data_IF_765633288507
#
_entry.id   IF_765633288507
#
_cell.length_a   1.000
_cell.length_b   1.000
_cell.length_c   1.000
_cell.angle_alpha   90.00
_cell.angle_beta   90.00
_cell.angle_gamma   90.00
#
_symmetry.space_group_name_H-M   'P 1'
#
loop_
_entity.id
_entity.type
_entity.pdbx_description
1 polymer ?
#
# COMPACT_ATOMS: atom_id res chain seq x y z
N UNK A 1 38.25 0.87 13.29
CA UNK A 1 37.54 1.29 13.90
C UNK A 1 36.20 1.01 14.08
N UNK A 2 35.98 1.50 15.47
CA UNK A 2 34.79 1.01 16.19
C UNK A 2 33.83 2.04 15.87
N UNK A 3 32.83 1.45 15.26
CA UNK A 3 31.60 2.48 15.05
C UNK A 3 30.77 3.37 15.79
N UNK A 4 30.66 4.68 16.19
CA UNK A 4 29.81 5.06 16.76
C UNK A 4 28.37 5.20 16.61
N UNK A 5 28.43 5.42 15.40
CA UNK A 5 26.70 5.63 15.13
C UNK A 5 26.68 4.74 13.85
N UNK A 6 25.26 3.58 14.30
CA UNK A 6 24.81 2.80 13.18
C UNK A 6 23.22 3.43 12.66
N UNK A 7 23.79 3.48 11.16
CA UNK A 7 22.60 3.67 10.13
C UNK A 7 21.81 2.86 9.86
N UNK A 8 20.45 2.26 10.01
CA UNK A 8 19.62 1.34 9.68
C UNK A 8 18.99 1.44 8.54
N UNK A 9 19.02 1.49 7.40
CA UNK A 9 18.33 1.14 6.22
C UNK A 9 17.76 0.11 5.63
N UNK A 10 16.20 0.71 5.34
CA UNK A 10 15.48 -0.37 4.97
C UNK A 10 15.11 0.30 3.44
N UNK A 11 15.03 -1.52 2.84
CA UNK A 11 14.95 -1.22 1.53
C UNK A 11 13.93 -1.92 0.52
N UNK A 12 13.47 -1.33 -0.19
CA UNK A 12 12.29 -2.26 -0.99
C UNK A 12 11.61 -1.69 -2.49
N UNK A 13 12.35 -1.96 -3.37
CA UNK A 13 11.99 -1.79 -4.54
C UNK A 13 12.22 -0.74 -5.36
N UNK A 14 13.23 0.05 -5.10
CA UNK A 14 13.61 1.76 -5.62
C UNK A 14 14.68 2.02 -6.03
N UNK A 15 15.35 1.09 -7.35
CA UNK A 15 16.00 1.06 -7.97
C UNK A 15 16.62 2.68 -8.16
N UNK A 16 15.69 3.32 -8.65
CA UNK A 16 15.99 4.76 -9.08
C UNK A 16 16.87 6.03 -7.75
N UNK A 17 16.74 5.73 -6.91
CA UNK A 17 16.47 6.14 -5.47
C UNK A 17 17.63 5.74 -4.71
N UNK A 18 18.14 4.22 -4.83
CA UNK A 18 18.96 4.03 -3.70
C UNK A 18 19.94 4.04 -3.73
N UNK A 19 20.82 4.29 -4.97
CA UNK A 19 22.07 4.94 -5.24
C UNK A 19 22.39 6.01 -4.33
N UNK A 20 21.20 6.99 -4.80
CA UNK A 20 21.62 8.40 -4.20
C UNK A 20 21.38 8.53 -2.64
N UNK A 21 21.02 7.57 -1.83
CA UNK A 21 20.90 7.27 -0.68
C UNK A 21 21.61 6.57 0.18
N UNK A 22 22.34 6.09 -0.33
CA UNK A 22 23.75 5.14 -0.28
C UNK A 22 25.02 5.70 0.09
N UNK A 23 24.91 7.06 -1.09
CA UNK A 23 25.89 7.98 -1.45
C UNK A 23 25.91 8.83 -0.28
N UNK A 24 24.81 9.50 -0.13
CA UNK A 24 24.60 10.61 0.87
C UNK A 24 25.00 10.10 2.59
N UNK A 25 25.12 8.27 2.47
CA UNK A 25 25.71 8.17 3.92
C UNK A 25 26.63 7.90 3.48
N UNK A 26 27.41 7.36 2.28
CA UNK A 26 29.07 7.57 2.18
C UNK A 26 29.25 9.09 2.14
N UNK A 27 28.89 10.02 2.15
CA UNK A 27 29.40 11.27 1.93
C UNK A 27 29.25 12.41 3.17
N UNK A 28 28.89 11.16 4.37
CA UNK A 28 28.23 12.52 5.59
C UNK A 28 30.30 12.76 6.41
N UNK A 29 30.09 14.05 6.42
CA UNK A 29 31.44 14.72 6.89
C UNK A 29 31.86 14.11 8.43
N UNK A 30 30.86 13.02 9.37
CA UNK A 30 31.32 12.50 10.08
C UNK A 30 31.93 10.92 9.86
N UNK A 31 32.77 10.58 10.23
CA UNK A 31 33.29 9.29 9.74
C UNK A 31 33.09 7.75 10.53
N UNK A 32 32.68 7.76 11.48
CA UNK A 32 33.04 6.63 12.51
C UNK A 32 31.03 6.39 12.64
N UNK A 33 30.81 5.99 11.29
CA UNK A 33 29.78 4.84 11.61
C UNK A 33 29.56 3.61 10.35
N UNK A 34 28.36 3.16 10.72
CA UNK A 34 28.47 1.67 10.11
C UNK A 34 26.97 1.68 9.15
N UNK A 35 26.75 1.22 8.44
CA UNK A 35 25.43 1.41 7.46
C UNK A 35 24.97 -0.43 7.58
N UNK A 36 23.36 -0.30 8.33
CA UNK A 36 22.92 -1.94 7.80
C UNK A 36 21.99 -1.25 6.74
N UNK A 37 22.00 -2.06 5.61
CA UNK A 37 21.26 -2.05 4.22
C UNK A 37 20.59 -3.04 4.66
N UNK A 38 18.99 -3.29 5.24
CA UNK A 38 18.04 -4.52 5.23
C UNK A 38 17.14 -4.18 4.47
N UNK A 39 17.41 -5.16 3.25
CA UNK A 39 16.47 -5.55 2.49
C UNK A 39 15.80 -6.61 1.72
N UNK A 40 14.36 -5.84 1.81
CA UNK A 40 13.14 -6.35 1.96
C UNK A 40 12.89 -7.96 0.96
N UNK A 41 13.91 -8.34 0.39
CA UNK A 41 13.90 -9.25 -0.78
C UNK A 41 13.25 -8.18 -1.92
N UNK A 42 14.22 -7.69 -2.31
CA UNK A 42 13.91 -6.25 -3.59
C UNK A 42 13.64 -7.62 -4.74
N UNK A 43 13.96 -6.59 -5.82
CA UNK A 43 13.83 -7.02 -7.30
C UNK A 43 15.46 -7.23 -7.65
N UNK A 44 16.10 -7.56 -8.93
CA UNK A 44 17.16 -7.49 -9.01
C UNK A 44 17.57 -6.03 -9.32
N UNK A 45 17.04 -5.51 -9.87
CA UNK A 45 17.49 -4.11 -10.23
C UNK A 45 17.96 -3.53 -9.05
N UNK A 46 17.20 -3.38 -7.95
CA UNK A 46 17.49 -2.87 -6.42
C UNK A 46 18.78 -3.00 -6.65
N UNK A 47 18.55 -5.13 -5.99
CA UNK A 47 19.80 -5.64 -5.38
C UNK A 47 21.34 -5.08 -6.15
N UNK A 48 20.97 -5.17 -7.74
CA UNK A 48 22.70 -4.91 -8.38
C UNK A 48 22.82 -3.55 -7.82
N UNK A 49 22.12 -2.61 -7.64
CA UNK A 49 22.75 -1.43 -7.04
C UNK A 49 23.38 -0.94 -5.71
N UNK A 50 22.58 -2.27 -5.22
CA UNK A 50 23.47 -1.98 -3.54
C UNK A 50 24.45 -3.15 -3.65
N UNK A 51 24.59 -3.93 -4.35
CA UNK A 51 25.68 -5.07 -4.74
C UNK A 51 27.17 -4.04 -4.75
N UNK A 52 26.98 -2.95 -5.63
CA UNK A 52 27.76 -1.70 -5.95
C UNK A 52 28.83 -1.37 -4.43
N UNK A 53 27.96 -1.22 -3.15
CA UNK A 53 28.36 -0.68 -2.44
C UNK A 53 29.07 -1.89 -1.56
N UNK A 54 29.29 -2.83 -1.80
CA UNK A 54 29.54 -4.12 -0.55
C UNK A 54 31.23 -3.96 -0.29
N UNK A 55 31.59 -3.45 -1.03
CA UNK A 55 33.12 -3.46 -1.14
C UNK A 55 33.70 -2.23 0.02
N UNK A 56 32.85 -1.59 0.68
CA UNK A 56 32.58 -0.57 1.76
C UNK A 56 32.71 -1.60 2.98
N UNK A 57 34.15 -2.00 4.00
CA UNK A 57 33.05 -2.66 5.36
C UNK A 57 32.34 -1.76 6.39
N UNK A 58 31.98 -0.86 6.19
CA UNK A 58 31.45 -0.09 7.22
C UNK A 58 30.02 -0.55 6.79
N UNK A 59 29.86 -1.17 5.52
CA UNK A 59 28.37 -1.60 5.13
C UNK A 59 28.17 -2.86 5.08
N UNK A 60 26.90 -3.01 6.08
CA UNK A 60 26.46 -4.24 6.03
C UNK A 60 25.21 -4.89 5.60
N UNK A 61 24.90 -5.65 4.51
CA UNK A 61 23.86 -6.11 3.71
C UNK A 61 23.18 -7.25 4.20
N UNK A 62 21.60 -7.34 4.25
CA UNK A 62 20.68 -8.35 4.58
C UNK A 62 19.87 -8.49 3.84
N UNK A 63 19.53 -9.46 3.14
CA UNK A 63 18.28 -9.67 2.34
C UNK A 63 17.71 -10.37 3.06
N UNK A 64 16.09 -10.45 3.39
CA UNK A 64 15.31 -11.17 4.27
C UNK A 64 14.76 -12.66 3.78
N UNK A 65 14.82 -12.89 2.33
CA UNK A 65 14.49 -13.35 2.03
C UNK A 65 12.70 -14.57 1.73
N UNK A 66 11.93 -13.08 2.44
CA UNK A 66 10.50 -13.69 2.66
C UNK A 66 9.65 -13.74 1.42
N UNK A 67 9.21 -14.78 1.56
CA UNK A 67 7.65 -15.06 0.54
C UNK A 67 6.97 -13.63 -0.06
N UNK A 68 6.15 -13.65 -0.57
CA UNK A 68 4.73 -12.92 -0.92
C UNK A 68 4.07 -13.04 -0.08
N UNK A 69 3.31 -14.03 0.37
CA UNK A 69 2.70 -14.43 1.53
C UNK A 69 2.55 -14.42 2.82
N UNK A 70 4.25 -14.23 3.00
CA UNK A 70 4.39 -13.50 4.40
C UNK A 70 4.77 -11.83 4.54
N UNK A 71 4.59 -11.53 3.72
CA UNK A 71 4.98 -9.55 3.58
C UNK A 71 3.69 -8.70 4.62
N UNK A 72 2.54 -9.55 3.98
CA UNK A 72 1.25 -8.74 4.55
C UNK A 72 1.31 -8.72 6.23
N UNK A 73 2.05 -9.56 6.96
CA UNK A 73 2.05 -10.62 7.99
C UNK A 73 2.25 -9.58 9.13
N UNK A 74 3.68 -8.80 8.58
CA UNK A 74 3.66 -7.87 9.52
C UNK A 74 4.15 -6.51 9.23
N UNK A 75 4.04 -5.25 9.72
CA UNK A 75 5.44 -4.42 9.37
C UNK A 75 6.63 -4.29 9.45
N UNK A 76 6.65 -4.88 7.42
CA UNK A 76 8.45 -5.34 6.99
C UNK A 76 9.49 -4.17 7.50
N UNK A 77 9.02 -2.87 7.35
CA UNK A 77 10.36 -2.25 7.93
C UNK A 77 10.48 -2.44 9.23
N UNK A 78 9.63 -2.55 10.11
CA UNK A 78 9.49 -2.51 11.47
C UNK A 78 10.05 -3.81 11.69
N UNK A 79 10.20 -5.11 11.29
CA UNK A 79 10.59 -6.62 11.51
C UNK A 79 12.08 -6.44 10.84
N UNK A 80 12.36 -5.87 9.96
CA UNK A 80 14.28 -5.75 9.57
C UNK A 80 14.51 -4.76 10.23
N UNK A 81 13.93 -3.59 11.01
CA UNK A 81 14.71 -2.66 11.57
C UNK A 81 14.68 -3.46 13.08
N UNK A 82 13.71 -4.32 13.69
CA UNK A 82 14.17 -5.46 14.79
C UNK A 82 15.13 -6.40 14.71
N UNK A 83 15.18 -6.67 13.04
CA UNK A 83 16.49 -7.44 12.99
C UNK A 83 17.73 -7.12 12.82
N UNK A 84 17.90 -5.52 12.67
CA UNK A 84 19.19 -5.04 12.73
C UNK A 84 19.57 -4.67 13.49
N UNK A 85 18.39 -4.17 14.99
CA UNK A 85 18.92 -3.19 15.78
C UNK A 85 19.66 -4.09 17.52
N UNK A 86 19.91 -5.33 16.93
CA UNK A 86 20.98 -6.75 18.12
C UNK A 86 22.25 -6.64 17.49
N UNK A 87 22.72 -6.10 16.04
CA UNK A 87 23.71 -6.55 15.51
C UNK A 87 24.42 -5.16 15.25
N UNK A 88 24.01 -3.99 15.24
CA UNK A 88 24.48 -2.68 15.82
C UNK A 88 25.74 -2.69 16.59
N UNK A 89 26.34 -1.75 16.22
CA UNK A 89 28.06 -1.79 17.53
C UNK A 89 27.11 -0.40 17.90
N UNK A 90 27.08 0.73 17.16
CA UNK A 90 27.39 2.23 17.46
C UNK A 90 26.42 2.52 18.96
N UNK A 91 26.58 3.86 19.63
CA UNK A 91 26.18 4.07 20.61
C UNK A 91 25.02 4.78 20.36
N UNK A 92 24.89 5.56 18.65
CA UNK A 92 23.18 6.14 18.70
C UNK A 92 23.28 5.50 17.33
N UNK A 93 21.41 5.64 17.12
CA UNK A 93 20.91 4.83 16.10
C UNK A 93 20.30 6.05 15.29
N UNK A 94 20.48 5.44 14.12
CA UNK A 94 19.78 6.70 13.18
C UNK A 94 19.17 5.21 11.97
N UNK A 95 18.09 5.87 11.55
CA UNK A 95 16.76 5.41 10.69
C UNK A 95 16.84 6.16 9.14
N UNK A 96 17.32 5.05 8.13
CA UNK A 96 16.75 5.97 6.46
C UNK A 96 16.10 4.65 5.80
N UNK A 97 15.85 5.08 5.06
CA UNK A 97 14.29 4.74 4.11
C UNK A 97 15.17 4.82 2.40
N UNK A 98 14.88 4.12 1.76
CA UNK A 98 15.54 4.13 0.27
C UNK A 98 15.03 5.13 -0.39
N UNK A 99 13.79 6.13 -0.21
CA UNK A 99 13.83 7.34 -0.84
C UNK A 99 14.14 8.66 0.38
N UNK A 100 15.01 8.44 0.96
CA UNK A 100 15.30 9.61 1.54
C UNK A 100 17.11 10.11 1.46
N UNK A 101 17.75 11.20 1.64
CA UNK A 101 19.05 11.88 1.12
C UNK A 101 19.39 12.52 2.75
N UNK A 102 20.67 11.76 3.51
CA UNK A 102 20.87 12.58 4.31
C UNK A 102 21.47 14.22 3.70
N UNK A 103 21.86 15.64 4.38
CA UNK A 103 22.64 16.43 4.29
C UNK A 103 23.79 15.85 4.79
N UNK A 104 25.00 16.54 4.24
CA UNK A 104 26.73 16.05 4.57
C UNK A 104 26.56 16.07 6.05
N UNK A 105 26.28 17.32 6.69
CA UNK A 105 26.51 17.16 8.01
C UNK A 105 25.70 16.81 8.91
N UNK A 106 24.52 15.47 8.57
CA UNK A 106 24.02 15.43 8.98
C UNK A 106 23.97 14.63 10.61
N UNK A 107 24.59 13.44 10.30
CA UNK A 107 25.38 12.69 11.54
C UNK A 107 26.63 13.14 12.34
N UNK A 108 26.99 14.65 12.01
CA UNK A 108 27.86 15.23 13.01
C UNK A 108 27.25 16.32 13.69
N UNK A 109 25.56 16.93 13.18
CA UNK A 109 25.02 17.76 14.16
C UNK A 109 24.47 17.07 14.95
N UNK A 110 23.68 15.77 14.53
CA UNK A 110 22.88 15.48 15.26
C UNK A 110 23.60 14.56 16.65
N UNK A 111 24.99 13.93 16.59
CA UNK A 111 26.12 13.33 17.31
C UNK A 111 25.98 14.53 18.57
N UNK A 112 26.93 15.43 17.71
CA UNK A 112 27.44 16.62 18.49
C UNK A 112 26.45 17.57 19.77
N UNK A 113 24.76 17.47 19.24
CA UNK A 113 23.89 17.68 20.22
C UNK A 113 23.87 16.69 21.06
N UNK A 114 24.00 15.39 20.90
CA UNK A 114 23.57 14.73 22.17
C UNK A 114 25.03 14.45 23.02
N UNK A 115 26.31 14.44 22.32
CA UNK A 115 27.39 14.47 23.25
C UNK A 115 27.63 16.11 23.98
N UNK A 116 26.91 17.01 23.78
CA UNK A 116 26.94 18.70 24.24
C UNK A 116 25.88 18.02 25.87
N UNK A 117 24.91 17.32 25.30
CA UNK A 117 23.97 17.05 26.67
C UNK A 117 23.58 15.46 26.82
N UNK A 118 24.37 15.14 27.68
CA UNK A 118 24.09 13.37 28.09
C UNK A 118 23.36 13.11 29.05
N UNK A 119 22.46 13.44 29.39
CA UNK A 119 20.85 13.58 29.43
C UNK A 119 19.75 13.40 28.63
N UNK A 120 19.81 13.97 27.51
CA UNK A 120 19.15 13.49 26.20
C UNK A 120 19.82 12.36 25.46
N UNK A 121 18.23 11.80 25.10
CA UNK A 121 18.34 10.27 24.38
C UNK A 121 17.86 10.55 22.85
N UNK A 122 17.35 11.34 22.56
CA UNK A 122 16.39 11.36 21.72
C UNK A 122 16.38 12.77 21.04
N UNK A 123 17.07 13.08 20.24
CA UNK A 123 16.97 14.22 19.15
C UNK A 123 16.29 14.12 17.81
N UNK A 124 15.98 15.24 17.12
CA UNK A 124 15.08 15.40 15.40
C UNK A 124 15.58 16.24 14.83
N UNK A 125 15.50 16.37 13.79
CA UNK A 125 16.06 17.69 12.79
C UNK A 125 14.80 18.12 12.06
N UNK A 126 14.93 19.24 11.51
CA UNK A 126 14.10 19.43 10.18
C UNK A 126 13.79 18.77 8.80
N UNK A 127 13.09 18.61 8.16
CA UNK A 127 13.33 18.05 7.03
C UNK A 127 12.67 18.31 5.40
N UNK A 128 13.50 18.76 4.65
CA UNK A 128 13.16 19.07 3.35
C UNK A 128 12.03 17.93 2.67
N UNK A 129 10.67 18.30 2.49
CA UNK A 129 9.80 17.14 1.85
C UNK A 129 9.60 18.04 0.01
N UNK A 130 10.02 16.93 -0.76
CA UNK A 130 9.83 17.23 -2.28
C UNK A 130 8.80 16.27 -2.90
N UNK A 131 8.04 16.73 -3.06
CA UNK A 131 7.09 15.93 -4.17
C UNK A 131 7.32 16.01 -5.32
N UNK A 132 7.12 14.98 -6.44
CA UNK A 132 7.86 14.52 -7.47
C UNK A 132 6.90 14.27 -7.91
N UNK A 133 6.55 14.10 -9.86
CA UNK A 133 5.91 13.38 -10.65
C UNK A 133 6.86 11.92 -11.04
N UNK A 134 6.17 11.49 -11.95
CA UNK A 134 6.72 10.03 -12.59
C UNK A 134 8.20 9.94 -13.08
N UNK A 135 8.85 11.36 -13.43
CA UNK A 135 9.91 11.98 -14.06
C UNK A 135 11.22 12.34 -12.69
N UNK A 136 10.56 12.45 -11.51
CA UNK A 136 11.35 12.95 -10.42
C UNK A 136 11.62 14.13 -10.91
N UNK A 137 10.72 15.57 -11.46
CA UNK A 137 10.32 16.66 -11.67
C UNK A 137 9.86 17.07 -10.64
N UNK A 138 9.97 18.27 -9.63
CA UNK A 138 9.48 19.07 -8.20
C UNK A 138 7.77 19.15 -8.81
N UNK A 139 6.93 18.98 -8.01
CA UNK A 139 5.42 19.51 -8.01
C UNK A 139 5.07 20.17 -6.44
N UNK A 140 5.96 19.49 -5.86
CA UNK A 140 5.54 20.68 -4.70
C UNK A 140 6.38 20.45 -3.29
N UNK A 141 6.80 21.58 -2.80
CA UNK A 141 8.37 21.33 -1.79
C UNK A 141 8.13 22.28 -0.25
N UNK A 142 7.99 21.61 0.82
CA UNK A 142 7.77 22.45 1.85
C UNK A 142 9.12 21.86 3.23
N UNK A 143 9.28 22.46 4.01
CA UNK A 143 10.23 22.15 4.92
C UNK A 143 9.14 21.37 6.05
N UNK A 144 9.34 20.74 7.03
CA UNK A 144 8.85 20.34 8.58
C UNK A 144 9.79 20.42 9.18
N UNK A 145 9.42 21.29 10.00
CA UNK A 145 10.19 22.27 10.70
C UNK A 145 10.23 21.36 12.25
N UNK A 146 11.36 21.37 12.47
CA UNK A 146 11.83 20.64 14.41
C UNK A 146 12.21 22.16 15.13
N UNK A 147 11.17 23.10 15.50
CA UNK A 147 11.85 24.45 15.98
C UNK A 147 11.15 24.11 18.01
N UNK A 148 10.72 23.04 18.50
CA UNK A 148 10.04 22.75 19.77
C UNK A 148 10.10 21.55 19.96
N UNK A 149 10.28 21.36 21.73
CA UNK A 149 10.77 20.06 22.50
C UNK A 149 9.44 19.27 22.38
N UNK A 150 9.35 17.60 21.67
CA UNK A 150 7.81 17.31 21.51
C UNK A 150 7.77 16.20 22.75
N UNK A 151 6.77 15.98 23.55
CA UNK A 151 6.51 14.83 24.15
C UNK A 151 5.35 14.29 23.56
N UNK A 152 5.17 14.64 22.36
CA UNK A 152 4.18 13.57 21.45
C UNK A 152 4.69 13.99 20.10
N UNK A 153 5.73 13.00 19.58
CA UNK A 153 6.43 13.44 18.34
C UNK A 153 5.70 12.03 17.17
N UNK A 154 4.21 10.94 17.63
CA UNK A 154 4.27 10.84 16.90
C UNK A 154 3.34 11.46 15.82
N UNK A 155 3.40 10.90 15.05
CA UNK A 155 2.61 11.71 13.56
C UNK A 155 3.34 12.99 12.84
N UNK A 156 4.26 13.82 13.67
CA UNK A 156 5.08 15.07 13.61
C UNK A 156 6.17 14.88 13.16
N UNK A 157 7.34 13.41 13.95
CA UNK A 157 8.40 13.46 13.33
C UNK A 157 8.04 12.28 12.16
N UNK A 158 8.97 12.77 10.91
CA UNK A 158 9.45 11.52 10.15
C UNK A 158 9.95 10.26 10.21
N UNK A 159 9.98 9.28 10.19
CA UNK A 159 11.11 8.40 10.43
C UNK A 159 12.60 8.43 9.95
N UNK A 160 12.95 9.19 9.16
CA UNK A 160 14.30 9.35 8.51
C UNK A 160 14.94 10.48 10.10
N UNK A 161 14.16 11.36 10.38
CA UNK A 161 14.56 12.70 10.94
C UNK A 161 14.93 12.41 12.17
N UNK A 162 15.32 11.32 12.88
CA UNK A 162 15.80 10.99 14.27
C UNK A 162 16.99 10.53 14.78
N UNK A 163 17.69 10.91 15.43
CA UNK A 163 18.93 10.64 16.07
C UNK A 163 18.76 9.83 17.75
N UNK A 164 18.66 8.69 17.98
CA UNK A 164 18.14 8.17 19.26
C UNK A 164 20.04 7.65 20.33
N UNK A 165 20.09 7.68 21.35
CA UNK A 165 20.82 6.78 22.12
C UNK A 165 20.68 5.23 22.43
N UNK A 166 21.74 4.65 21.86
CA UNK A 166 21.48 2.87 22.12
C UNK A 166 20.29 3.15 23.18
N UNK A 167 21.31 3.22 24.24
CA UNK A 167 20.51 2.87 25.98
C UNK A 167 19.45 3.56 25.97
N UNK A 168 18.61 3.93 25.21
CA UNK A 168 16.91 4.21 25.79
C UNK A 168 16.12 2.83 24.66
N UNK A 169 16.95 1.87 24.04
CA UNK A 169 16.72 0.95 23.37
C UNK A 169 15.97 -0.15 24.82
N UNK A 170 17.13 -0.34 25.46
CA UNK A 170 17.20 -1.04 26.67
C UNK A 170 15.42 -0.67 27.73
N UNK A 171 15.33 0.70 27.87
CA UNK A 171 14.29 0.85 28.48
C UNK A 171 13.25 0.74 27.81
N UNK A 172 12.93 0.76 26.59
CA UNK A 172 12.18 0.18 25.71
C UNK A 172 11.84 -1.25 25.31
N UNK A 173 13.10 -1.83 25.87
CA UNK A 173 12.70 -3.33 25.74
C UNK A 173 12.31 -3.92 26.56
N UNK A 174 13.12 -3.26 27.86
CA UNK A 174 12.39 -4.05 29.16
C UNK A 174 11.16 -3.65 29.20
N UNK A 175 10.37 -2.25 29.09
CA UNK A 175 8.86 -2.08 28.87
C UNK A 175 8.06 -2.79 28.17
N UNK A 176 8.26 -3.11 26.57
CA UNK A 176 7.49 -3.51 26.03
C UNK A 176 7.93 -5.06 25.57
N UNK A 177 8.86 -5.39 25.99
CA UNK A 177 9.20 -6.91 25.26
C UNK A 177 9.61 -6.42 24.08
N UNK A 178 9.98 -5.70 22.97
CA UNK A 178 10.49 -5.30 21.48
C UNK A 178 10.71 -3.90 21.44
N UNK A 179 10.92 -3.57 20.29
CA UNK A 179 11.87 -2.22 19.53
C UNK A 179 10.60 -1.94 19.40
N UNK A 180 10.49 -1.71 17.13
CA UNK A 180 9.96 -1.38 16.93
C UNK A 180 8.49 -2.09 16.77
N UNK A 181 7.59 -1.68 16.90
CA UNK A 181 5.95 -2.79 16.63
C UNK A 181 5.95 -2.98 15.28
N UNK A 182 5.41 -4.55 15.43
CA UNK A 182 5.62 -5.20 14.01
C UNK A 182 4.24 -5.52 13.64
N UNK A 183 3.47 -5.18 14.49
CA UNK A 183 1.67 -5.64 14.26
C UNK A 183 1.15 -4.78 12.66
N UNK A 184 0.85 -5.73 11.86
CA UNK A 184 0.57 -5.38 10.46
C UNK A 184 -0.77 -4.37 10.55
N UNK A 185 -1.39 -3.96 11.56
CA UNK A 185 -2.23 -2.76 11.73
C UNK A 185 -1.59 -1.74 11.18
N UNK A 186 -0.30 -1.47 12.06
CA UNK A 186 0.44 0.01 11.87
C UNK A 186 1.14 -0.09 10.78
N UNK A 187 0.91 -0.36 9.55
CA UNK A 187 1.48 -0.22 8.36
C UNK A 187 1.97 0.65 7.84
N UNK A 188 1.01 1.71 8.55
CA UNK A 188 1.03 3.21 7.75
C UNK A 188 1.62 4.07 8.79
N UNK A 189 1.90 3.52 10.17
CA UNK A 189 2.11 4.54 11.54
C UNK A 189 3.52 3.74 12.36
N UNK A 190 3.85 2.65 11.59
CA UNK A 190 5.02 2.11 12.36
C UNK A 190 6.17 3.25 13.01
N UNK A 191 6.66 4.36 12.26
CA UNK A 191 7.51 5.27 13.05
C UNK A 191 7.07 6.02 13.90
N UNK A 192 5.41 6.06 13.74
CA UNK A 192 4.74 7.02 15.13
C UNK A 192 4.91 6.16 16.18
N UNK A 193 4.13 4.88 16.02
CA UNK A 193 4.39 3.77 17.42
C UNK A 193 5.45 3.63 17.73
N UNK A 194 6.60 3.61 17.17
CA UNK A 194 7.94 3.71 17.92
C UNK A 194 8.12 4.71 18.64
N UNK A 195 7.64 6.18 18.58
CA UNK A 195 8.08 7.43 18.33
C UNK A 195 7.05 7.51 19.99
N UNK A 196 5.93 6.92 20.05
CA UNK A 196 5.27 6.47 21.23
C UNK A 196 5.80 6.03 22.16
N UNK A 197 6.73 4.87 22.03
CA UNK A 197 7.51 3.82 23.00
C UNK A 197 8.61 5.12 23.14
N UNK A 198 9.58 6.12 22.44
CA UNK A 198 10.39 6.42 23.09
C UNK A 198 10.10 7.67 23.68
N UNK A 199 8.71 8.44 23.54
CA UNK A 199 8.40 9.27 24.09
C UNK A 199 7.79 9.17 25.94
N UNK A 200 7.76 7.48 25.66
CA UNK A 200 7.47 6.96 27.61
C UNK A 200 8.37 7.51 28.32
N UNK A 201 9.82 7.28 27.82
CA UNK A 201 10.84 7.75 28.25
C UNK A 201 11.81 9.16 27.96
N UNK A 202 11.49 9.79 26.93
CA UNK A 202 12.33 10.95 27.15
C UNK A 202 11.70 12.17 26.01
N UNK A 203 11.06 13.22 25.94
CA UNK A 203 11.04 14.59 25.16
C UNK A 203 11.80 14.00 23.66
N UNK A 204 11.30 14.26 22.83
CA UNK A 204 12.37 14.90 21.56
C UNK A 204 12.94 16.20 21.24
N UNK A 205 13.97 16.36 20.68
CA UNK A 205 14.63 17.45 21.33
C UNK A 205 15.07 18.15 19.54
N UNK A 206 14.69 18.90 19.55
CA UNK A 206 15.29 19.74 18.03
C UNK A 206 16.62 20.34 18.21
N UNK A 207 16.70 20.10 16.60
CA UNK A 207 17.67 20.44 16.21
C UNK A 207 16.84 21.29 14.62
N UNK A 208 17.09 22.38 14.80
CA UNK A 208 16.28 23.49 13.80
C UNK A 208 17.52 23.79 12.35
N UNK A 209 17.36 22.64 12.00
CA UNK A 209 18.50 22.51 10.83
C UNK A 209 17.76 21.90 9.72
N UNK A 210 17.48 21.94 8.40
CA UNK A 210 17.22 20.91 7.45
C UNK A 210 18.21 19.94 7.96
N UNK A 211 18.50 18.31 7.77
CA UNK A 211 19.73 18.06 7.79
C UNK A 211 18.97 16.22 6.98
N UNK A 212 18.05 16.11 6.39
CA UNK A 212 17.59 15.59 5.34
C UNK A 212 16.38 15.56 4.49
N UNK A 213 16.35 14.98 3.37
CA UNK A 213 15.38 15.31 1.90
C UNK A 213 14.91 14.30 1.88
N UNK A 214 13.07 14.33 1.74
CA UNK A 214 12.30 12.59 1.31
C UNK A 214 12.25 12.88 0.12
N UNK A 215 11.93 12.22 -0.69
CA UNK A 215 11.44 12.23 -1.70
C UNK A 215 9.86 11.20 -1.63
N UNK A 216 8.61 12.23 -2.13
CA UNK A 216 7.47 11.57 -2.13
C UNK A 216 6.93 11.28 -3.84
N UNK A 217 7.30 10.07 -4.14
CA UNK A 217 6.80 10.06 -5.51
C UNK A 217 5.44 9.37 -5.65
N UNK A 218 4.46 9.61 -7.17
CA UNK A 218 3.56 8.82 -7.34
C UNK A 218 3.26 7.09 -6.63
N UNK A 219 4.78 6.77 -6.68
CA UNK A 219 4.72 5.39 -6.34
C UNK A 219 5.02 5.19 -4.58
N UNK A 220 5.56 6.58 -4.01
CA UNK A 220 5.42 6.03 -2.54
C UNK A 220 4.70 5.54 -2.19
N UNK A 221 4.39 5.08 -1.15
CA UNK A 221 3.80 4.02 0.16
C UNK A 221 1.80 4.69 0.59
N UNK A 222 2.32 6.02 0.79
CA UNK A 222 1.45 6.83 1.23
C UNK A 222 0.56 6.79 0.09
N UNK A 223 1.03 6.90 -0.93
CA UNK A 223 0.17 8.02 -2.18
C UNK A 223 -0.60 6.31 -3.00
N UNK A 224 0.10 5.27 -3.02
CA UNK A 224 -0.26 3.78 -3.67
C UNK A 224 -1.56 3.34 -2.44
N UNK A 225 -1.20 3.57 -1.65
CA UNK A 225 -2.66 3.34 -0.24
C UNK A 225 -3.92 4.28 -0.33
N UNK A 226 -3.54 5.50 -1.02
CA UNK A 226 -4.90 6.50 -0.38
C UNK A 226 -5.99 6.11 -1.04
N UNK A 227 -6.81 6.11 -0.79
CA UNK A 227 -8.22 5.81 -1.38
C UNK A 227 -8.46 4.66 -1.65
N UNK A 228 -7.39 3.31 -0.92
CA UNK A 228 -8.04 1.89 -1.05
C UNK A 228 -8.96 1.34 -0.59
N UNK A 229 -9.86 0.83 -0.74
CA UNK A 229 -11.36 0.26 -0.13
C UNK A 229 -10.76 -0.31 1.58
N UNK A 230 -11.50 -0.27 2.85
CA UNK A 230 -11.65 -1.42 3.56
C UNK A 230 -11.91 -2.38 3.47
N UNK A 231 -12.65 -2.73 2.93
CA UNK A 231 -13.02 -4.05 2.08
C UNK A 231 -12.84 -4.38 0.95
N UNK A 232 -12.19 -6.11 0.67
CA UNK A 232 -12.06 -6.34 -0.11
C UNK A 232 -13.27 -6.39 -1.31
N UNK A 233 -12.92 -5.96 -2.82
CA UNK A 233 -13.70 -5.95 -4.00
C UNK A 233 -13.22 -6.60 -5.40
N UNK A 234 -14.18 -7.68 -5.29
CA UNK A 234 -14.22 -8.50 -6.89
C UNK A 234 -13.71 -8.04 -8.06
N UNK A 235 -13.27 -8.05 -8.91
CA UNK A 235 -13.54 -8.13 -10.65
C UNK A 235 -12.62 -6.61 -10.52
N UNK A 236 -11.28 -6.18 -9.67
CA UNK A 236 -10.76 -5.42 -10.04
C UNK A 236 -9.08 -5.58 -10.25
N UNK A 237 -8.75 -4.63 -11.09
CA UNK A 237 -7.48 -4.79 -11.43
C UNK A 237 -6.49 -4.13 -10.50
N UNK A 238 -5.55 -4.76 -10.06
CA UNK A 238 -4.45 -4.39 -9.59
C UNK A 238 -3.19 -4.43 -10.34
N UNK A 239 -2.41 -3.50 -10.24
CA UNK A 239 -0.72 -3.75 -9.97
C UNK A 239 0.23 -3.06 -9.20
N UNK A 240 1.65 -4.37 -8.92
CA UNK A 240 2.14 -4.11 -8.00
C UNK A 240 3.24 -3.57 -8.40
N UNK A 241 4.11 -3.14 -7.65
CA UNK A 241 5.94 -2.18 -8.26
C UNK A 241 6.65 -3.22 -8.84
N UNK A 242 6.37 -4.26 -9.69
CA UNK A 242 7.12 -4.51 -10.74
C UNK A 242 6.62 -4.63 -11.80
N UNK A 243 5.12 -4.15 -11.68
CA UNK A 243 4.54 -3.92 -13.30
C UNK A 243 3.33 -4.96 -13.38
N UNK A 244 3.80 -6.29 -12.63
CA UNK A 244 2.75 -7.28 -12.97
C UNK A 244 1.22 -6.92 -12.83
N UNK A 245 0.28 -7.51 -12.98
CA UNK A 245 -0.80 -7.52 -13.05
C UNK A 245 -1.67 -8.17 -12.95
N UNK A 246 -2.86 -8.26 -12.16
CA UNK A 246 -3.76 -9.23 -11.26
C UNK A 246 -4.76 -8.93 -11.18
N UNK A 247 -5.90 -9.62 -11.71
CA UNK A 247 -7.61 -9.36 -11.65
C UNK A 247 -7.80 -10.36 -10.00
N UNK A 248 -8.51 -9.40 -9.36
CA UNK A 248 -9.24 -10.07 -8.48
C UNK A 248 -10.62 -11.04 -8.59
N UNK A 249 -10.44 -12.33 -8.32
CA UNK A 249 -11.36 -12.82 -8.69
C UNK A 249 -11.95 -14.03 -7.68
N UNK A 250 -13.07 -14.04 -7.78
CA UNK A 250 -13.16 -14.55 -6.19
C UNK A 250 -12.55 -14.50 -5.00
N UNK A 251 -12.72 -13.06 -4.81
CA UNK A 251 -11.38 -12.90 -3.53
C UNK A 251 -9.76 -13.39 -3.73
N UNK A 252 -9.18 -13.76 -5.01
CA UNK A 252 -7.96 -14.38 -5.46
C UNK A 252 -7.57 -13.15 -6.04
N UNK A 253 -6.21 -12.83 -6.21
CA UNK A 253 -5.63 -12.67 -6.80
C UNK A 253 -4.58 -13.42 -7.56
N UNK A 254 -5.32 -13.05 -9.31
CA UNK A 254 -4.80 -14.29 -10.40
C UNK A 254 -4.11 -13.30 -11.12
N UNK A 255 -2.55 -14.10 -11.45
CA UNK A 255 -2.06 -12.73 -12.51
C UNK A 255 -2.40 -13.46 -13.85
N UNK A 256 -2.60 -12.46 -14.59
CA UNK A 256 -3.63 -11.86 -15.99
C UNK A 256 -2.42 -11.32 -17.01
N UNK A 257 -2.29 -11.41 -18.01
CA UNK A 257 -0.98 -11.12 -19.32
C UNK A 257 -1.93 -10.10 -20.09
N UNK A 258 -1.03 -9.42 -20.53
CA UNK A 258 -1.93 -8.47 -21.40
C UNK A 258 -2.82 -8.87 -22.54
N UNK A 259 -2.87 -10.36 -23.15
CA UNK A 259 -3.29 -11.27 -24.18
C UNK A 259 -4.64 -10.89 -23.82
N UNK A 260 -4.57 -11.73 -22.33
CA UNK A 260 -5.74 -12.27 -21.37
C UNK A 260 -6.87 -10.76 -20.89
N UNK A 261 -5.98 -10.00 -20.56
CA UNK A 261 -6.65 -8.56 -20.54
C UNK A 261 -7.30 -8.18 -21.83
N UNK A 262 -7.19 -8.40 -22.95
CA UNK A 262 -7.52 -7.91 -24.10
C UNK A 262 -8.92 -9.11 -25.05
N UNK A 263 -7.95 -10.45 -24.48
CA UNK A 263 -9.24 -11.36 -24.69
C UNK A 263 -10.86 -11.09 -23.55
N UNK A 264 -10.23 -11.03 -22.27
CA UNK A 264 -11.87 -10.20 -21.67
C UNK A 264 -12.35 -9.23 -21.45
N UNK A 265 -11.81 -8.52 -21.87
CA UNK A 265 -12.37 -7.25 -22.84
C UNK A 265 -12.05 -6.45 -21.49
N UNK A 266 -10.61 -6.40 -20.74
CA UNK A 266 -10.31 -5.42 -19.23
C UNK A 266 -9.77 -4.26 -19.98
N UNK A 267 -10.03 -2.94 -19.65
CA UNK A 267 -9.48 -2.08 -20.02
C UNK A 267 -8.37 -1.52 -18.97
N UNK A 268 -7.16 -1.50 -19.67
CA UNK A 268 -5.88 -1.36 -19.16
C UNK A 268 -5.53 -0.22 -18.59
N UNK A 269 -6.55 1.21 -19.03
CA UNK A 269 -6.38 1.93 -18.31
C UNK A 269 -7.39 2.40 -16.94
N UNK A 270 -7.76 0.87 -16.55
CA UNK A 270 -8.54 0.79 -14.86
C UNK A 270 -7.89 0.00 -14.52
N UNK A 271 -6.14 -0.40 -15.01
CA UNK A 271 -5.50 -1.16 -13.87
C UNK A 271 -5.28 0.18 -12.57
N UNK A 272 -5.06 -0.26 -11.24
CA UNK A 272 -5.08 0.58 -9.96
C UNK A 272 -3.36 0.35 -9.13
N UNK A 273 -2.33 0.89 -9.63
CA UNK A 273 -1.40 0.71 -8.97
C UNK A 273 -1.86 0.38 -7.27
N UNK A 274 -1.00 -0.61 -6.73
CA UNK A 274 -1.28 -0.48 -5.04
C UNK A 274 -0.06 -0.86 -5.31
N UNK A 275 0.11 -0.49 -3.76
CA UNK A 275 1.66 -1.21 -2.70
C UNK A 275 1.51 -2.45 -2.50
N UNK A 276 2.48 -2.94 -2.75
CA UNK A 276 2.60 -4.50 -2.88
C UNK A 276 2.02 -5.31 -1.71
N UNK A 277 2.42 -5.10 -0.51
CA UNK A 277 1.42 -5.46 1.00
C UNK A 277 0.17 -5.43 1.07
N UNK A 278 -0.69 -4.85 -0.31
CA UNK A 278 -2.10 -4.92 -0.05
C UNK A 278 -2.50 -5.85 -1.08
N UNK A 279 -1.88 -6.72 -1.80
CA UNK A 279 -2.52 -7.09 -2.95
C UNK A 279 -1.92 -8.85 -2.35
N UNK A 280 -0.94 -8.71 -1.17
CA UNK A 280 -0.32 -9.68 -0.78
C UNK A 280 -1.63 -10.18 0.44
N UNK A 281 -2.15 -9.77 0.69
CA UNK A 281 -3.55 -10.15 1.46
C UNK A 281 -4.59 -10.80 0.81
N UNK A 282 -4.59 -11.25 -0.31
CA UNK A 282 -5.15 -12.31 -1.40
C UNK A 282 -4.38 -13.03 -1.53
N UNK A 283 -5.33 -14.14 -1.23
CA UNK A 283 -4.51 -15.47 -1.81
C UNK A 283 -4.41 -15.97 -2.86
N UNK A 284 -3.46 -16.38 -3.70
CA UNK A 284 -2.96 -16.58 -4.81
C UNK A 284 -3.57 -17.41 -5.54
N UNK A 285 -4.18 -17.49 -6.77
CA UNK A 285 -5.27 -18.46 -7.52
C UNK A 285 -4.33 -18.53 -9.03
N UNK A 286 -4.82 -19.45 -9.57
CA UNK A 286 -3.91 -19.58 -11.01
C UNK A 286 -4.11 -18.94 -11.89
N UNK A 287 -3.40 -18.70 -12.40
CA UNK A 287 -3.02 -17.33 -13.71
C UNK A 287 -4.37 -17.54 -14.48
N UNK A 288 -4.75 -16.01 -14.96
CA UNK A 288 -5.69 -16.23 -16.03
C UNK A 288 -5.42 -16.43 -17.20
N UNK A 289 -6.17 -17.73 -17.82
CA UNK A 289 -5.50 -18.46 -19.01
C UNK A 289 -7.17 -18.60 -19.41
N UNK A 290 -7.16 -19.17 -20.77
CA UNK A 290 -8.28 -19.97 -21.71
C UNK A 290 -8.82 -20.75 -21.05
N UNK A 291 -7.50 -21.86 -20.54
CA UNK A 291 -8.18 -23.39 -19.59
C UNK A 291 -9.08 -22.75 -18.76
N UNK A 292 -8.79 -21.50 -18.10
CA UNK A 292 -9.24 -21.34 -16.36
C UNK A 292 -10.66 -21.05 -16.68
N UNK A 293 -11.08 -21.17 -16.24
CA UNK A 293 -12.47 -20.70 -15.57
C UNK A 293 -12.63 -18.60 -16.52
N UNK A 294 -14.04 -18.77 -16.97
CA UNK A 294 -13.99 -16.94 -17.12
C UNK A 294 -14.18 -16.41 -15.78
N UNK A 295 -13.19 -15.27 -15.88
CA UNK A 295 -13.38 -14.47 -14.78
C UNK A 295 -15.12 -14.07 -14.45
N UNK A 296 -14.92 -13.73 -12.94
CA UNK A 296 -16.76 -12.87 -12.40
C UNK A 296 -16.54 -11.59 -13.37
N UNK A 297 -17.60 -11.16 -12.67
CA UNK A 297 -18.50 -9.51 -13.46
C UNK A 297 -17.55 -9.18 -15.11
N UNK A 298 -17.89 -10.25 -15.69
CA UNK A 298 -18.21 -10.55 -17.60
C UNK A 298 -19.11 -10.80 -18.01
N UNK A 299 -19.58 -10.17 -19.08
CA UNK A 299 -20.91 -10.46 -19.78
C UNK A 299 -20.40 -11.11 -20.62
N UNK A 300 -21.01 -12.60 -20.76
CA UNK A 300 -20.51 -13.29 -22.47
C UNK A 300 -21.63 -13.53 -23.00
N UNK A 301 -21.67 -14.16 -24.58
CA UNK A 301 -22.65 -14.19 -25.16
C UNK A 301 -22.23 -15.73 -26.27
N UNK A 302 -23.07 -16.55 -25.69
CA UNK A 302 -23.12 -17.92 -26.96
C UNK A 302 -22.98 -18.10 -28.08
N UNK A 303 -22.92 -19.00 -28.72
CA UNK A 303 -23.41 -19.12 -30.32
C UNK A 303 -24.64 -18.62 -30.55
N UNK A 304 -25.67 -18.83 -29.67
CA UNK A 304 -27.22 -18.56 -30.21
C UNK A 304 -26.99 -17.09 -29.92
N UNK A 305 -26.59 -16.34 -29.95
CA UNK A 305 -26.66 -14.87 -29.32
C UNK A 305 -27.25 -14.64 -27.80
N UNK A 306 -27.53 -15.36 -26.87
CA UNK A 306 -28.12 -15.37 -25.71
C UNK A 306 -27.02 -14.60 -25.00
N UNK A 307 -26.99 -13.70 -24.05
CA UNK A 307 -26.03 -13.32 -23.41
C UNK A 307 -26.29 -13.71 -21.61
N UNK A 308 -25.15 -13.43 -20.61
CA UNK A 308 -25.16 -13.80 -19.97
C UNK A 308 -24.29 -13.22 -18.97
N UNK A 309 -24.55 -12.63 -17.75
CA UNK A 309 -23.51 -12.27 -17.00
C UNK A 309 -22.91 -13.65 -15.74
N UNK A 310 -21.67 -13.29 -15.61
CA UNK A 310 -20.95 -14.37 -14.94
C UNK A 310 -21.04 -13.61 -13.68
N UNK A 311 -20.77 -14.16 -12.72
CA UNK A 311 -20.82 -13.44 -11.09
C UNK A 311 -20.65 -14.44 -10.17
N UNK A 312 -20.27 -14.82 -9.10
CA UNK A 312 -20.13 -15.61 -8.36
C UNK A 312 -20.33 -17.28 -8.73
N UNK A 313 -19.34 -17.41 -9.54
CA UNK A 313 -19.31 -18.99 -10.36
C UNK A 313 -20.72 -18.99 -10.72
N UNK A 314 -21.23 -18.53 -10.86
CA UNK A 314 -22.72 -18.89 -11.38
C UNK A 314 -22.98 -17.85 -13.34
N UNK A 315 -23.77 -18.65 -14.13
CA UNK A 315 -24.26 -17.82 -15.50
C UNK A 315 -25.74 -17.15 -14.88
N UNK A 316 -25.78 -16.15 -14.95
CA UNK A 316 -27.03 -15.11 -15.31
C UNK A 316 -27.85 -15.01 -16.23
N UNK A 317 -29.04 -15.56 -17.04
CA UNK A 317 -29.17 -14.48 -18.09
C UNK A 317 -29.40 -13.50 -18.42
N UNK A 318 -29.75 -12.65 -19.17
CA UNK A 318 -30.56 -11.42 -19.23
C UNK A 318 -31.59 -12.00 -19.96
N UNK A 319 -32.58 -10.98 -19.44
CA UNK A 319 -34.02 -11.75 -19.73
C UNK A 319 -34.38 -10.80 -20.95
N UNK A 320 -33.89 -9.55 -21.41
CA UNK A 320 -34.17 -8.68 -22.53
C UNK A 320 -32.89 -7.74 -22.24
N UNK A 321 -32.89 -7.24 -23.74
CA UNK A 321 -32.17 -6.10 -23.91
C UNK A 321 -32.12 -4.70 -22.71
N UNK A 322 -33.67 -4.62 -22.27
CA UNK A 322 -33.48 -3.49 -21.63
C UNK A 322 -33.19 -3.84 -20.11
N UNK A 323 -33.24 -5.07 -19.71
CA UNK A 323 -32.16 -5.55 -18.22
C UNK A 323 -31.05 -4.95 -18.70
N UNK A 324 -30.20 -5.37 -19.89
CA UNK A 324 -28.96 -5.26 -20.03
C UNK A 324 -28.40 -4.02 -19.90
N UNK A 325 -29.34 -2.90 -20.89
CA UNK A 325 -29.21 -1.42 -20.63
C UNK A 325 -29.45 -0.90 -18.99
N UNK A 326 -30.34 -1.03 -18.57
CA UNK A 326 -30.78 -1.22 -17.18
C UNK A 326 -29.60 -0.56 -16.32
N UNK A 327 -28.72 -1.55 -16.22
CA UNK A 327 -27.44 -2.04 -15.57
C UNK A 327 -26.52 -1.16 -15.98
N UNK A 328 -26.52 -0.50 -17.38
CA UNK A 328 -25.39 0.13 -18.09
C UNK A 328 -24.14 -1.61 -18.12
N UNK A 329 -24.47 -2.04 -18.59
CA UNK A 329 -23.57 -3.10 -19.57
C UNK A 329 -23.07 -2.41 -20.79
N UNK A 330 -22.18 -2.88 -21.27
CA UNK A 330 -21.68 -2.13 -22.46
C UNK A 330 -21.60 -3.61 -23.58
N UNK A 331 -21.98 -3.20 -25.04
CA UNK A 331 -21.85 -4.03 -25.85
C UNK A 331 -19.99 -4.10 -26.38
N UNK A 332 -19.21 -3.59 -25.68
CA UNK A 332 -18.20 -3.62 -26.19
C UNK A 332 -17.48 -4.72 -24.89
N UNK A 333 -18.14 -4.99 -24.18
CA UNK A 333 -17.44 -6.00 -22.83
C UNK A 333 -18.05 -7.40 -23.00
N UNK A 334 -18.92 -7.01 -24.40
CA UNK A 334 -19.37 -8.94 -24.86
C UNK A 334 -18.24 -9.80 -24.72
N UNK A 335 -17.73 -10.95 -24.62
CA UNK A 335 -17.03 -11.93 -24.74
C UNK A 335 -17.64 -13.16 -25.65
N UNK A 336 -17.55 -13.27 -26.66
CA UNK A 336 -17.87 -14.76 -27.56
C UNK A 336 -18.04 -15.69 -26.85
N UNK A 337 -18.29 -16.86 -26.22
CA UNK A 337 -17.62 -18.33 -25.66
C UNK A 337 -18.31 -19.09 -26.02
N UNK A 338 -18.00 -20.25 -26.20
CA UNK A 338 -18.75 -21.76 -27.20
C UNK A 338 -19.52 -21.88 -25.74
N UNK A 339 -20.62 -22.65 -26.03
CA UNK A 339 -21.76 -23.29 -25.20
C UNK A 339 -20.85 -24.12 -23.99
N UNK A 340 -19.92 -25.40 -24.38
CA UNK A 340 -19.41 -25.68 -23.91
C UNK A 340 -18.16 -24.81 -22.30
N UNK A 341 -18.04 -23.92 -22.80
CA UNK A 341 -17.66 -23.01 -21.63
C UNK A 341 -18.31 -22.33 -20.98
N UNK A 342 -19.76 -21.98 -20.96
CA UNK A 342 -20.83 -22.02 -20.09
C UNK A 342 -21.41 -23.06 -19.34
N UNK A 343 -21.57 -24.10 -19.80
CA UNK A 343 -21.81 -25.52 -19.01
C UNK A 343 -21.31 -25.83 -17.96
N UNK A 344 -19.67 -24.91 -17.70
CA UNK A 344 -19.27 -25.07 -16.79
C UNK A 344 -19.48 -24.31 -15.51
N UNK A 345 -20.08 -23.26 -15.48
CA UNK A 345 -21.60 -22.44 -14.61
C UNK A 345 -22.28 -23.22 -14.06
N UNK A 346 -22.66 -22.89 -12.96
CA UNK A 346 -24.37 -23.26 -12.56
C UNK A 346 -25.06 -21.98 -13.02
N UNK A 347 -26.29 -22.27 -13.50
CA UNK A 347 -27.10 -21.24 -13.60
C UNK A 347 -28.28 -20.74 -12.04
N UNK A 348 -27.79 -19.21 -12.56
CA UNK A 348 -28.10 -18.25 -11.75
C UNK A 348 -29.31 -17.21 -12.11
N UNK A 349 -30.14 -16.66 -11.09
CA UNK A 349 -31.22 -16.48 -11.56
C UNK A 349 -30.95 -15.31 -12.83
N UNK A 350 -32.00 -15.02 -13.86
CA UNK A 350 -32.00 -13.84 -14.50
C UNK A 350 -31.88 -12.70 -14.05
N UNK A 351 -31.36 -11.90 -14.84
CA UNK A 351 -31.37 -10.56 -15.13
C UNK A 351 -32.74 -9.58 -15.27
N UNK A 352 -33.87 -9.17 -14.15
CA UNK A 352 -34.63 -8.57 -14.09
C UNK A 352 -34.38 -6.53 -14.59
N UNK A 353 -35.04 -6.00 -15.08
CA UNK A 353 -34.71 -4.56 -15.46
C UNK A 353 -35.72 -3.66 -14.31
N UNK A 354 -36.95 -4.40 -13.72
CA UNK A 354 -37.39 -4.15 -12.87
C UNK A 354 -36.97 -3.97 -11.77
N UNK A 355 -36.93 -3.06 -10.59
CA UNK A 355 -36.87 -3.83 -9.49
C UNK A 355 -37.77 -3.83 -7.74
N UNK A 356 -37.21 -4.54 -7.65
CA UNK A 356 -38.64 -5.23 -6.31
C UNK A 356 -37.90 -6.31 -5.47
N UNK A 357 -38.33 -6.19 -4.47
CA UNK A 357 -38.00 -6.86 -3.41
C UNK A 357 -37.46 -8.53 -3.70
N UNK A 358 -37.65 -8.96 -4.40
CA UNK A 358 -37.46 -9.71 -5.14
C UNK A 358 -36.29 -10.19 -5.83
N UNK A 359 -35.84 -8.53 -6.66
CA UNK A 359 -34.70 -8.99 -7.47
C UNK A 359 -33.25 -8.65 -7.08
N UNK A 360 -32.68 -9.61 -7.86
CA UNK A 360 -31.16 -10.21 -7.29
C UNK A 360 -30.42 -8.73 -8.28
N UNK A 361 -29.88 -7.87 -7.76
CA UNK A 361 -29.28 -6.87 -8.93
C UNK A 361 -27.55 -7.36 -9.03
N UNK A 362 -26.99 -7.15 -9.84
CA UNK A 362 -26.00 -7.58 -10.86
C UNK A 362 -24.44 -7.02 -9.66
N UNK A 363 -23.74 -8.18 -8.72
CA UNK A 363 -22.58 -7.75 -8.63
C UNK A 363 -21.67 -6.59 -9.38
N UNK A 364 -20.68 -6.27 -8.34
CA UNK A 364 -19.95 -5.38 -9.02
C UNK A 364 -20.69 -3.56 -9.12
N UNK A 365 -22.03 -3.28 -9.63
CA UNK A 365 -22.69 -2.49 -10.19
C UNK A 365 -22.73 -0.86 -8.42
N UNK A 366 -22.24 0.03 -9.37
CA UNK A 366 -22.18 1.09 -8.69
C UNK A 366 -23.80 2.23 -8.58
N UNK A 367 -24.16 2.15 -7.48
CA UNK A 367 -25.90 3.18 -7.75
C UNK A 367 -25.67 4.16 -7.19
N UNK A 368 -26.51 5.15 -7.20
CA UNK A 368 -25.96 6.85 -6.90
C UNK A 368 -27.44 6.95 -6.83
N UNK A 369 -27.61 7.66 -5.42
CA UNK A 369 -28.81 8.59 -4.80
C UNK A 369 -28.91 9.79 -4.32
N UNK A 370 -28.92 10.88 -5.01
CA UNK A 370 -27.97 12.36 -4.56
C UNK A 370 -26.72 12.22 -4.59
N UNK A 371 -25.86 12.91 -3.88
CA UNK A 371 -24.64 12.39 -3.21
C UNK A 371 -23.84 11.17 -2.78
N UNK A 372 -25.14 10.15 -2.06
CA UNK A 372 -24.62 9.03 -2.15
C UNK A 372 -24.20 7.82 -3.01
N UNK A 373 -23.23 7.41 -2.96
CA UNK A 373 -22.84 6.18 -3.66
C UNK A 373 -23.16 4.50 -2.85
N UNK A 374 -23.20 3.76 -3.79
CA UNK A 374 -23.48 2.42 -3.49
C UNK A 374 -23.13 1.46 -4.02
N UNK A 375 -22.11 0.36 -3.67
CA UNK A 375 -21.57 -0.87 -4.55
C UNK A 375 -21.95 -2.25 -4.54
N UNK A 376 -23.13 -2.89 -5.12
CA UNK A 376 -23.30 -4.10 -5.06
C UNK A 376 -21.59 -5.14 -4.56
N UNK A 377 -22.11 -5.63 -3.88
CA UNK A 377 -21.29 -6.73 -3.15
C UNK A 377 -21.49 -7.56 -2.30
N UNK A 378 -21.04 -9.03 -1.90
CA UNK A 378 -21.62 -9.73 -1.45
C UNK A 378 -23.11 -9.76 -1.27
N UNK A 379 -24.23 -9.83 -2.08
CA UNK A 379 -25.70 -9.59 -2.16
C UNK A 379 -26.15 -8.50 -1.61
N UNK A 380 -25.60 -7.17 -0.90
CA UNK A 380 -25.62 -6.45 -0.49
C UNK A 380 -25.16 -5.31 -0.99
N UNK A 381 -25.85 -4.02 -0.66
CA UNK A 381 -25.82 -2.45 -1.12
C UNK A 381 -24.76 -2.12 -0.11
N UNK A 382 -23.55 -1.88 -0.52
CA UNK A 382 -22.81 -0.92 0.67
C UNK A 382 -22.33 0.45 0.15
N UNK A 383 -22.73 1.15 1.26
CA UNK A 383 -22.30 2.67 1.25
C UNK A 383 -21.06 2.89 0.78
N UNK A 384 -20.10 3.46 0.13
CA UNK A 384 -18.96 3.36 -0.52
C UNK A 384 -18.60 5.18 -0.22
N UNK A 385 -17.33 5.37 0.10
CA UNK A 385 -16.87 6.63 -0.36
C UNK A 385 -16.94 6.49 -2.11
N UNK A 386 -17.05 8.17 -2.39
CA UNK A 386 -16.25 8.73 -3.73
C UNK A 386 -14.98 8.39 -4.06
N UNK A 387 -14.51 8.87 -3.20
CA UNK A 387 -12.58 8.89 -3.59
C UNK A 387 -12.15 7.35 -3.61
N UNK A 388 -12.57 6.36 -2.99
CA UNK A 388 -12.61 4.94 -3.37
C UNK A 388 -13.35 4.25 -4.63
N UNK A 389 -14.00 5.09 -5.23
CA UNK A 389 -14.94 4.50 -6.60
C UNK A 389 -13.75 5.58 -7.54
N UNK A 390 -13.13 7.17 -7.13
CA UNK A 390 -12.29 7.70 -7.89
C UNK A 390 -11.06 6.73 -8.51
N UNK A 391 -10.22 6.23 -7.04
CA UNK A 391 -9.35 5.33 -7.30
C UNK A 391 -9.33 4.03 -8.34
N UNK A 392 -10.81 2.77 -7.91
CA UNK A 392 -10.97 2.08 -8.44
C UNK A 392 -11.30 2.17 -10.09
N UNK A 393 -11.70 3.65 -10.27
CA UNK A 393 -12.07 3.92 -11.60
C UNK A 393 -13.26 3.33 -12.13
N UNK A 394 -14.68 3.27 -10.66
CA UNK A 394 -15.45 2.60 -10.92
C UNK A 394 -16.95 3.73 -10.82
N UNK A 395 -16.60 4.96 -10.85
CA UNK A 395 -17.36 6.39 -11.06
C UNK A 395 -17.99 6.39 -12.37
N UNK A 396 -17.72 5.73 -13.06
CA UNK A 396 -18.28 5.59 -14.54
C UNK A 396 -19.23 4.72 -14.65
N UNK A 397 -20.26 4.85 -15.11
CA UNK A 397 -21.51 4.46 -15.48
C UNK A 397 -21.84 4.30 -14.26
N UNK A 398 -22.27 4.91 -13.20
CA UNK A 398 -22.85 5.08 -12.07
C UNK A 398 -24.61 4.59 -12.19
N UNK A 399 -25.59 3.81 -11.70
CA UNK A 399 -26.74 3.73 -11.77
C UNK A 399 -27.85 4.32 -11.11
N UNK A 400 -28.76 5.28 -11.58
CA UNK A 400 -29.64 6.47 -10.58
C UNK A 400 -30.29 5.19 -9.69
N UNK A 401 -30.85 5.02 -8.91
CA UNK A 401 -31.98 4.62 -8.07
C UNK A 401 -32.70 5.46 -6.64
N UNK A 402 -33.58 5.15 -6.92
CA UNK A 402 -34.79 5.90 -6.09
C UNK A 402 -34.64 5.66 -4.80
N UNK A 403 -35.24 6.63 -3.67
CA UNK A 403 -34.86 6.41 -2.07
C UNK A 403 -36.33 5.15 -2.21
N UNK A 404 -37.07 4.69 -2.81
CA UNK A 404 -38.23 4.00 -2.69
C UNK A 404 -37.15 2.18 -3.05
N UNK A 405 -36.62 2.41 -4.13
CA UNK A 405 -36.16 1.15 -4.54
C UNK A 405 -34.71 0.99 -3.72
N UNK A 406 -34.12 1.75 -2.85
CA UNK A 406 -32.96 1.40 -1.75
C UNK A 406 -33.86 0.77 -1.31
N UNK A 407 -35.05 0.60 -0.83
CA UNK A 407 -35.14 0.04 0.70
C UNK A 407 -35.63 -1.49 0.47
N UNK A 408 -35.86 -1.65 -1.07
CA UNK A 408 -35.76 -3.39 -1.42
C UNK A 408 -34.53 -3.79 -0.93
N UNK A 409 -33.68 -3.32 -1.18
CA UNK A 409 -31.96 -4.15 -0.52
C UNK A 409 -31.63 -3.97 0.52
N UNK A 410 -30.75 -5.43 0.72
CA UNK A 410 -30.30 -4.89 2.07
C UNK A 410 -28.46 -3.94 2.21
N UNK A 411 -28.99 -3.79 3.02
CA UNK A 411 -27.75 -2.79 3.36
C UNK A 411 -26.54 -3.38 4.26
N UNK A 412 -25.28 -3.32 3.78
CA UNK A 412 -24.23 -3.75 4.01
C UNK A 412 -23.42 -2.54 4.97
N UNK A 413 -22.45 -2.50 5.89
CA UNK A 413 -21.66 -2.07 6.03
C UNK A 413 -21.42 -0.85 5.40
N UNK A 414 -20.86 0.21 5.71
CA UNK A 414 -19.74 1.03 4.72
C UNK A 414 -18.66 0.71 4.30
N UNK A 415 -18.08 1.24 3.39
CA UNK A 415 -16.62 0.75 2.82
C UNK A 415 -15.73 2.34 2.68
N UNK A 416 -15.21 2.30 3.74
CA UNK A 416 -14.37 3.72 3.99
C UNK A 416 -13.10 3.82 3.16
N UNK A 417 -12.37 4.47 3.46
CA UNK A 417 -10.79 4.83 3.20
C UNK A 417 -10.15 3.77 3.83
N UNK A 418 -9.20 2.96 3.74
CA UNK A 418 -8.25 1.87 4.52
C UNK A 418 -7.77 3.22 5.67
N UNK A 419 -6.73 3.76 5.24
CA UNK A 419 -6.37 4.87 6.22
C UNK A 419 -7.31 5.23 7.92
N UNK A 420 -8.35 5.91 6.87
CA UNK A 420 -9.81 6.18 7.78
C UNK A 420 -10.12 5.31 8.58
N UNK A 421 -10.37 4.01 7.66
CA UNK A 421 -10.77 2.90 8.79
C UNK A 421 -10.08 2.13 10.05
N UNK A 422 -8.46 1.83 9.81
CA UNK A 422 -7.69 1.65 10.50
C UNK A 422 -7.75 3.07 11.96
N UNK A 423 -7.59 4.26 11.42
CA UNK A 423 -7.56 5.28 12.19
C UNK A 423 -9.28 5.32 13.40
N UNK A 424 -10.11 4.92 13.13
CA UNK A 424 -11.20 4.41 13.79
C UNK A 424 -11.13 3.72 14.35
N UNK A 425 -10.10 2.06 14.38
CA UNK A 425 -9.79 1.24 14.78
C UNK A 425 -8.83 1.70 15.76
N UNK A 426 -7.94 2.66 15.14
CA UNK A 426 -6.92 3.06 16.42
C UNK A 426 -7.61 3.84 17.87
N UNK A 427 -8.17 4.28 18.02
CA UNK A 427 -9.17 5.03 19.26
C UNK A 427 -9.71 3.71 19.87
N UNK A 428 -10.30 3.00 19.44
CA UNK A 428 -10.85 1.85 20.25
C UNK A 428 -9.57 0.91 20.70
#
# INVERSE_FOLDING_TARGET
>A
MQPKISIILTSYNKPSLINQVIESVLMQTYKEWELFIMDDNSCPETINVIKNYLEDPRITYKNSFIQDEERYKTTRYATLINEAIPLTCGDYICYLTDDTIYLPNRLAEMLSFLEKHPEIDVVYSSQYVKHVDYNLQPTNEFVREASKILYTAANVVDHCSVMHTKRILVKVYEKYRGYWDTNPLYWFAGDAMFWKRLNTFQPFYPINKVLDITFKTPFSFQNLYANLPSKDLNGILFSNSQGEVFLIDNFKRRLISKEMLSYFKYNQNEIVLIPDPFIYKYTEGPPISLTTSIPNLRVVQNEKGVLFYIENNQKRPFINTIAFRKFKFSIQDIIKVSQHSLDQFLDGPPIYPNLSNYTILPEGKVFIYHHNYFIMTDYMLHPIDKDILQKLYLLKNCIPISKANLSYFRMGPPISTYPSYLAEKYLE
#
